data_IF_328330022020
#
_entry.id   IF_328330022020
#
_cell.length_a   1.000
_cell.length_b   1.000
_cell.length_c   1.000
_cell.angle_alpha   90.00
_cell.angle_beta   90.00
_cell.angle_gamma   90.00
#
_symmetry.space_group_name_H-M   'P 1'
#
loop_
_entity.id
_entity.type
_entity.pdbx_description
1 polymer ?
#
# COMPACT_ATOMS: atom_id res chain seq x y z
N UNK A 1 -13.85 -21.06 13.24
CA UNK A 1 -15.01 -20.36 12.83
C UNK A 1 -15.25 -20.09 11.68
N UNK A 2 -15.82 -20.62 11.09
CA UNK A 2 -16.62 -20.56 9.71
C UNK A 2 -18.05 -19.52 9.49
N UNK A 3 -18.46 -18.69 8.84
CA UNK A 3 -19.36 -18.52 7.95
C UNK A 3 -20.11 -19.07 7.70
N UNK A 4 -21.25 -19.08 8.41
CA UNK A 4 -22.12 -20.04 8.08
C UNK A 4 -23.04 -20.44 6.34
N UNK A 5 -22.39 -19.03 6.01
CA UNK A 5 -22.82 -18.63 4.38
C UNK A 5 -22.07 -18.04 3.30
N UNK A 6 -21.88 -18.34 2.96
CA UNK A 6 -20.74 -17.33 1.59
C UNK A 6 -21.10 -15.98 1.28
N UNK A 7 -19.80 -15.47 1.35
CA UNK A 7 -19.82 -14.09 0.63
C UNK A 7 -19.88 -14.25 -0.70
N UNK A 8 -21.43 -13.11 -0.81
CA UNK A 8 -22.01 -13.33 -2.37
C UNK A 8 -21.23 -11.56 -3.05
N UNK A 9 -20.86 -11.01 -2.03
CA UNK A 9 -20.04 -9.62 -3.02
C UNK A 9 -18.59 -10.14 -3.75
N UNK A 10 -18.61 -9.32 -5.07
CA UNK A 10 -17.25 -9.36 -5.72
C UNK A 10 -16.03 -8.75 -5.23
N UNK A 11 -16.61 -7.68 -5.12
CA UNK A 11 -15.89 -6.39 -4.68
C UNK A 11 -16.31 -6.36 -3.29
N UNK A 12 -15.10 -6.18 -2.24
CA UNK A 12 -15.77 -6.40 -0.60
C UNK A 12 -14.37 -5.26 -0.01
N UNK A 13 -15.15 -4.58 1.61
CA UNK A 13 -13.94 -4.31 2.09
C UNK A 13 -14.33 -5.18 3.49
N UNK A 14 -13.19 -5.78 3.99
CA UNK A 14 -13.68 -6.00 5.30
C UNK A 14 -12.68 -5.26 6.40
N UNK A 15 -13.26 -4.90 7.43
CA UNK A 15 -12.63 -4.68 8.85
C UNK A 15 -12.35 -5.47 9.96
N UNK A 16 -11.38 -6.19 10.05
CA UNK A 16 -11.28 -7.40 11.53
C UNK A 16 -10.74 -6.36 12.65
N UNK A 17 -11.18 -6.22 14.34
CA UNK A 17 -10.52 -6.19 15.05
C UNK A 17 -10.13 -7.02 15.88
N UNK A 18 -8.86 -7.09 16.37
CA UNK A 18 -8.83 -8.34 17.19
C UNK A 18 -7.27 -8.14 17.90
N UNK A 19 -7.36 -8.67 19.05
CA UNK A 19 -6.10 -8.84 19.91
C UNK A 19 -5.33 -9.63 20.26
N UNK A 20 -3.83 -10.20 19.32
CA UNK A 20 -2.97 -10.91 20.13
C UNK A 20 -1.81 -10.53 21.02
N UNK A 21 -2.35 -11.26 22.40
CA UNK A 21 -1.70 -10.94 23.50
C UNK A 21 -1.19 -12.16 24.34
N UNK A 22 -0.27 -11.55 25.05
CA UNK A 22 0.51 -12.50 26.08
C UNK A 22 0.92 -11.77 27.40
N UNK A 23 -0.16 -11.76 28.64
CA UNK A 23 0.44 -10.65 29.34
C UNK A 23 1.81 -11.22 30.26
N UNK A 24 2.10 -12.56 30.27
CA UNK A 24 3.22 -13.04 30.67
C UNK A 24 4.12 -12.87 29.69
N UNK A 25 4.57 -12.19 29.06
CA UNK A 25 5.71 -12.58 28.07
C UNK A 25 5.57 -10.92 27.54
N UNK A 26 6.62 -10.04 28.49
CA UNK A 26 7.37 -8.70 27.78
C UNK A 26 8.33 -9.06 26.72
N UNK A 27 8.56 -10.41 26.85
CA UNK A 27 10.29 -10.27 26.45
C UNK A 27 9.91 -12.05 26.02
N UNK A 28 9.82 -13.05 25.19
CA UNK A 28 9.68 -14.25 24.85
C UNK A 28 9.44 -14.97 24.03
N UNK A 29 8.77 -16.21 23.66
CA UNK A 29 8.74 -16.94 22.82
C UNK A 29 7.14 -16.99 22.82
N UNK A 30 6.32 -16.70 21.89
CA UNK A 30 4.89 -16.79 21.47
C UNK A 30 4.33 -17.73 20.54
N UNK A 31 3.34 -17.69 20.16
CA UNK A 31 3.01 -19.33 18.91
C UNK A 31 1.68 -19.62 19.45
N UNK A 32 0.78 -19.68 17.98
CA UNK A 32 1.28 -19.58 16.87
C UNK A 32 0.78 -18.67 15.93
N UNK A 33 -0.41 -18.11 15.98
CA UNK A 33 -0.78 -17.02 15.93
C UNK A 33 -2.23 -16.95 15.00
N UNK A 34 -2.96 -16.14 14.50
CA UNK A 34 -4.00 -16.28 13.65
C UNK A 34 -4.24 -16.19 12.36
N UNK A 35 -4.91 -16.89 11.71
CA UNK A 35 -5.43 -16.86 10.55
C UNK A 35 -6.77 -16.45 9.75
N UNK A 36 -6.74 -15.96 8.88
CA UNK A 36 -7.89 -15.61 8.37
C UNK A 36 -7.85 -16.02 6.74
N UNK A 37 -9.11 -16.53 6.21
CA UNK A 37 -8.95 -17.37 5.26
C UNK A 37 -10.62 -16.74 4.68
N UNK A 38 -10.46 -17.20 3.24
CA UNK A 38 -11.27 -16.79 2.16
C UNK A 38 -11.24 -18.24 1.19
N UNK A 39 -11.98 -19.39 2.07
CA UNK A 39 -12.58 -20.45 1.02
C UNK A 39 -13.02 -20.89 0.49
N UNK A 40 -13.34 -21.93 -0.73
CA UNK A 40 -14.23 -22.59 -1.41
C UNK A 40 -15.12 -22.98 -0.72
N UNK A 41 -14.79 -23.93 0.76
CA UNK A 41 -15.89 -24.41 1.43
C UNK A 41 -15.21 -23.99 2.82
N UNK A 42 -16.11 -23.83 4.02
CA UNK A 42 -15.55 -24.20 5.62
C UNK A 42 -14.63 -25.55 5.57
N UNK A 43 -13.50 -25.39 6.49
CA UNK A 43 -12.31 -26.16 6.45
C UNK A 43 -12.56 -26.97 8.04
N UNK A 44 -12.29 -27.99 7.70
CA UNK A 44 -12.48 -29.39 9.18
C UNK A 44 -10.97 -28.51 9.98
N UNK A 45 -11.00 -29.45 11.22
CA UNK A 45 -9.87 -28.84 11.92
C UNK A 45 -8.55 -29.59 11.63
N UNK A 46 -7.51 -28.69 11.28
CA UNK A 46 -6.24 -29.35 11.33
C UNK A 46 -4.83 -28.12 11.77
N UNK A 47 -3.79 -28.58 11.07
CA UNK A 47 -2.65 -28.53 11.99
C UNK A 47 -1.80 -26.91 11.16
N UNK A 48 -2.34 -26.26 9.97
CA UNK A 48 -2.47 -25.07 9.38
C UNK A 48 -3.18 -24.21 10.64
N UNK A 49 -2.78 -23.25 11.75
CA UNK A 49 -3.27 -22.40 12.62
C UNK A 49 -4.63 -22.76 12.73
N UNK A 50 -4.87 -23.62 12.76
CA UNK A 50 -5.93 -24.73 12.90
C UNK A 50 -7.20 -25.38 12.53
N UNK A 51 -6.44 -25.19 10.52
CA UNK A 51 -7.50 -25.75 9.59
C UNK A 51 -6.36 -26.72 9.12
N UNK A 52 -7.31 -27.40 8.84
CA UNK A 52 -6.79 -28.66 7.55
C UNK A 52 -6.14 -27.66 6.36
N UNK A 53 -4.94 -28.62 6.21
CA UNK A 53 -3.26 -28.02 5.11
C UNK A 53 -4.40 -28.32 3.65
N UNK A 54 -3.67 -28.09 2.51
CA UNK A 54 -4.17 -28.38 1.33
C UNK A 54 -5.51 -27.62 1.22
N UNK A 55 -5.79 -26.23 1.84
CA UNK A 55 -6.72 -25.63 1.22
C UNK A 55 -6.72 -24.74 -0.36
N UNK A 56 -8.33 -24.66 -0.86
CA UNK A 56 -8.13 -23.80 -1.89
C UNK A 56 -9.40 -22.64 -1.58
N UNK A 57 -8.20 -21.71 -1.77
CA UNK A 57 -8.12 -20.32 -1.97
C UNK A 57 -7.56 -19.53 -0.88
N UNK A 58 -7.60 -18.16 -0.31
CA UNK A 58 -6.76 -17.49 0.38
C UNK A 58 -6.20 -17.68 1.40
N UNK A 59 -5.24 -17.49 2.01
CA UNK A 59 -5.18 -18.01 3.41
C UNK A 59 -4.25 -16.38 3.64
N UNK A 60 -4.66 -15.57 4.88
CA UNK A 60 -3.29 -14.68 5.51
C UNK A 60 -3.04 -15.15 6.57
N UNK A 61 -2.15 -15.41 6.99
CA UNK A 61 -1.56 -15.86 8.41
C UNK A 61 -0.79 -15.16 9.02
N UNK A 62 -1.43 -14.30 10.21
CA UNK A 62 -0.75 -13.31 11.39
C UNK A 62 0.00 -14.38 11.85
N UNK A 63 1.47 -14.69 11.52
CA UNK A 63 2.38 -15.51 12.36
C UNK A 63 2.99 -15.25 13.14
N UNK A 64 2.75 -15.31 14.44
CA UNK A 64 4.04 -14.77 15.37
C UNK A 64 5.32 -15.52 16.00
N UNK A 65 5.11 -16.68 15.49
CA UNK A 65 6.29 -17.86 16.15
C UNK A 65 7.21 -18.17 15.06
N UNK A 66 8.65 -18.02 15.14
CA UNK A 66 9.32 -18.53 14.07
C UNK A 66 9.92 -19.92 14.02
N UNK A 67 9.26 -20.62 13.25
CA UNK A 67 9.80 -22.22 13.24
C UNK A 67 11.11 -22.30 11.91
N UNK A 68 11.25 -21.72 11.21
CA UNK A 68 12.06 -21.85 10.32
C UNK A 68 13.34 -20.80 10.51
N UNK A 69 14.13 -20.90 9.17
CA UNK A 69 15.60 -20.22 9.84
C UNK A 69 15.37 -18.75 9.52
N UNK A 70 14.83 -18.52 8.18
CA UNK A 70 14.74 -16.87 7.68
C UNK A 70 13.75 -16.09 8.47
N UNK A 71 13.77 -15.21 8.15
CA UNK A 71 12.66 -14.20 8.73
C UNK A 71 12.82 -13.31 9.98
N UNK A 72 11.92 -12.32 9.78
CA UNK A 72 11.91 -11.60 11.08
C UNK A 72 10.13 -11.39 11.99
N UNK A 73 10.28 -12.19 12.92
CA UNK A 73 8.86 -11.99 12.61
C UNK A 73 8.37 -10.55 14.69
N UNK A 74 7.17 -10.86 14.49
CA UNK A 74 5.59 -11.52 13.77
C UNK A 74 5.65 -11.19 12.54
N UNK A 75 5.29 -12.07 11.60
CA UNK A 75 4.94 -12.08 10.13
C UNK A 75 3.88 -12.12 9.87
N UNK A 76 3.30 -11.20 8.57
CA UNK A 76 2.24 -11.71 7.78
C UNK A 76 2.33 -12.18 6.50
N UNK A 77 2.07 -13.54 6.64
CA UNK A 77 2.10 -14.78 5.36
C UNK A 77 0.59 -14.89 4.45
N UNK A 78 0.68 -14.10 3.07
CA UNK A 78 -0.15 -14.78 2.14
C UNK A 78 0.34 -15.68 1.48
N UNK A 79 -0.81 -16.94 1.15
CA UNK A 79 -0.90 -17.81 0.43
C UNK A 79 -1.80 -18.04 -0.48
N UNK A 80 -1.66 -18.24 -1.77
CA UNK A 80 -2.94 -18.52 -2.29
C UNK A 80 -3.22 -20.18 -2.23
N UNK A 81 -3.57 -20.71 -2.33
CA UNK A 81 -3.70 -22.52 -2.45
C UNK A 81 -5.22 -22.93 -3.32
N UNK A 82 -4.73 -23.91 -3.93
CA UNK A 82 -5.35 -24.53 -5.03
C UNK A 82 -5.82 -25.36 -4.82
N UNK A 83 -6.00 -26.41 -3.54
CA UNK A 83 -6.29 -27.10 -2.90
C UNK A 83 -5.29 -28.76 -3.33
N UNK A 84 -4.21 -28.38 -3.27
CA UNK A 84 -2.82 -29.57 -3.96
C UNK A 84 -1.26 -28.79 -2.72
N UNK A 85 -1.25 -27.73 -3.20
CA UNK A 85 0.26 -26.91 -2.76
C UNK A 85 -0.06 -27.01 -1.03
N UNK A 86 1.06 -27.61 -0.35
CA UNK A 86 0.68 -27.77 1.02
C UNK A 86 1.52 -26.52 1.75
N UNK A 87 0.98 -25.81 3.22
CA UNK A 87 1.93 -25.29 3.91
C UNK A 87 2.70 -25.62 4.96
N UNK A 88 3.43 -25.35 4.66
CA UNK A 88 5.09 -26.05 5.45
C UNK A 88 4.72 -25.63 6.25
N UNK A 89 4.59 -26.15 8.02
CA UNK A 89 4.58 -25.05 9.13
C UNK A 89 6.12 -24.93 9.69
N UNK A 90 7.26 -26.13 9.29
CA UNK A 90 8.39 -26.32 9.86
C UNK A 90 9.35 -24.86 8.98
N UNK A 91 8.76 -24.33 7.95
CA UNK A 91 9.30 -23.22 7.32
C UNK A 91 8.32 -21.86 7.24
N UNK A 92 7.39 -22.04 8.41
CA UNK A 92 6.53 -20.42 8.20
C UNK A 92 5.31 -20.53 6.91
N UNK A 93 5.71 -21.27 5.82
CA UNK A 93 4.98 -21.70 4.49
C UNK A 93 5.82 -20.78 3.90
N UNK A 94 7.17 -20.28 3.69
CA UNK A 94 7.58 -19.69 2.82
C UNK A 94 7.97 -20.01 1.61
N UNK A 95 7.99 -21.60 1.57
CA UNK A 95 8.08 -21.91 -0.25
C UNK A 95 6.83 -21.71 -0.90
N UNK A 96 5.57 -21.34 -0.45
CA UNK A 96 4.26 -21.17 -1.16
C UNK A 96 3.60 -19.65 -0.52
N UNK A 97 4.42 -19.10 -0.34
CA UNK A 97 4.05 -17.97 0.19
C UNK A 97 4.25 -16.86 -1.56
N UNK A 98 2.72 -16.38 -1.75
CA UNK A 98 2.53 -15.40 -2.53
C UNK A 98 3.39 -14.10 -2.13
N UNK A 99 2.89 -13.41 -0.80
CA UNK A 99 3.18 -12.07 -0.73
C UNK A 99 3.56 -12.08 1.07
N UNK A 100 3.50 -10.62 1.57
CA UNK A 100 3.73 -10.67 2.93
C UNK A 100 4.68 -9.67 3.44
N UNK A 101 4.38 -9.18 4.42
CA UNK A 101 5.03 -8.01 5.41
C UNK A 101 5.65 -8.20 6.94
N UNK A 102 6.66 -7.44 7.43
CA UNK A 102 6.94 -7.56 8.67
C UNK A 102 5.75 -7.04 9.76
N UNK A 103 5.23 -7.57 10.92
CA UNK A 103 4.29 -6.61 11.50
C UNK A 103 4.66 -6.39 12.92
N UNK A 104 5.87 -6.07 13.46
CA UNK A 104 6.30 -6.06 14.55
C UNK A 104 5.39 -5.54 15.51
N UNK A 105 4.26 -5.09 15.59
CA UNK A 105 3.40 -4.24 16.54
C UNK A 105 2.24 -4.89 16.52
N UNK A 106 2.12 -6.30 15.76
CA UNK A 106 0.82 -7.10 16.10
C UNK A 106 0.64 -7.52 17.53
N UNK A 107 1.70 -8.43 18.09
CA UNK A 107 1.66 -8.76 19.38
C UNK A 107 1.86 -8.29 20.08
N UNK A 108 0.80 -8.08 21.58
CA UNK A 108 0.77 -6.79 22.41
C UNK A 108 1.05 -5.31 22.14
N UNK A 109 0.18 -4.96 21.15
CA UNK A 109 -0.06 -3.30 20.48
C UNK A 109 -0.61 -2.65 21.67
N UNK A 110 0.26 -1.37 21.55
CA UNK A 110 0.37 -0.48 22.60
C UNK A 110 -2.00 0.37 22.55
N UNK A 111 -2.42 -0.04 21.86
CA UNK A 111 -3.72 0.19 21.52
C UNK A 111 -4.39 -0.75 22.79
N UNK A 112 -4.03 -2.42 22.48
CA UNK A 112 -4.74 -3.34 22.79
C UNK A 112 -5.17 -3.84 22.15
N UNK A 113 -5.83 -3.17 21.12
CA UNK A 113 -6.89 -3.94 19.68
C UNK A 113 -5.73 -3.65 18.54
N UNK A 114 -5.73 -4.50 17.40
CA UNK A 114 -5.05 -4.09 16.42
C UNK A 114 -6.40 -4.15 15.35
N UNK A 115 -6.44 -2.95 14.78
CA UNK A 115 -7.86 -3.19 13.46
C UNK A 115 -6.99 -3.88 12.10
N UNK A 116 -7.69 -4.82 11.16
CA UNK A 116 -7.01 -4.58 9.73
C UNK A 116 -7.65 -4.27 8.98
N UNK A 117 -7.67 -3.79 7.76
CA UNK A 117 -8.48 -3.67 6.82
C UNK A 117 -8.18 -4.48 5.50
N UNK A 118 -8.95 -5.17 5.12
CA UNK A 118 -8.82 -5.69 3.54
C UNK A 118 -9.67 -5.34 2.61
N UNK A 119 -8.84 -5.15 1.03
CA UNK A 119 -10.04 -4.14 0.09
C UNK A 119 -9.53 -5.55 -0.75
N UNK A 120 -10.62 -6.13 -1.47
CA UNK A 120 -10.91 -6.90 -2.49
C UNK A 120 -11.23 -6.20 -3.52
N UNK A 121 -10.77 -6.12 -4.89
CA UNK A 121 -11.72 -5.91 -5.91
C UNK A 121 -11.56 -7.36 -7.04
N UNK A 122 -12.61 -7.63 -7.80
CA UNK A 122 -13.35 -8.33 -8.77
C UNK A 122 -11.72 -8.34 -9.64
N UNK A 123 -11.49 -7.38 -10.15
CA UNK A 123 -10.38 -7.46 -10.90
C UNK A 123 -9.00 -7.94 -10.73
N UNK A 124 -8.80 -8.52 -9.22
CA UNK A 124 -7.85 -9.20 -8.60
C UNK A 124 -6.85 -8.47 -8.05
N UNK A 125 -7.58 -7.03 -7.77
CA UNK A 125 -6.79 -6.41 -6.93
C UNK A 125 -7.13 -6.46 -5.22
N UNK A 126 -6.28 -6.81 -4.38
CA UNK A 126 -6.26 -6.58 -3.02
C UNK A 126 -4.87 -6.24 -1.97
N UNK A 127 -5.26 -5.32 -0.60
CA UNK A 127 -5.07 -4.58 -0.34
C UNK A 127 -4.89 -4.90 1.20
N UNK A 128 -3.93 -5.07 2.23
CA UNK A 128 -4.42 -5.44 3.37
C UNK A 128 -3.40 -4.06 4.47
N UNK A 129 -4.11 -3.70 5.11
CA UNK A 129 -3.64 -2.73 5.63
C UNK A 129 -3.72 -2.58 7.36
N UNK A 130 -2.77 -2.64 8.13
CA UNK A 130 -2.94 -2.52 9.63
C UNK A 130 -3.37 -1.13 10.79
N UNK A 131 -3.99 -0.90 11.24
CA UNK A 131 -3.95 0.20 12.11
C UNK A 131 -3.51 -0.48 13.80
N UNK A 132 -2.52 -0.47 14.43
CA UNK A 132 -1.83 -0.91 15.83
C UNK A 132 -1.89 -0.18 16.79
N UNK A 133 -2.14 1.29 16.25
CA UNK A 133 -1.93 2.12 17.70
C UNK A 133 -3.42 2.81 17.76
N UNK A 134 -4.48 2.62 17.02
CA UNK A 134 -5.77 2.86 17.54
C UNK A 134 -6.48 4.15 17.10
N UNK A 135 -5.26 4.89 16.22
CA UNK A 135 -5.50 6.54 16.07
C UNK A 135 -6.33 6.23 13.87
N UNK A 136 -7.19 7.17 14.54
CA UNK A 136 -8.28 6.24 13.53
C UNK A 136 -7.93 7.08 11.44
N UNK A 137 -6.74 7.13 11.56
CA UNK A 137 -5.54 7.31 10.27
C UNK A 137 -4.41 6.43 10.18
N UNK A 138 -4.16 5.84 11.37
CA UNK A 138 -2.67 5.26 11.09
C UNK A 138 -2.63 3.86 10.87
N UNK A 139 -3.20 3.86 9.59
CA UNK A 139 -3.03 2.47 8.58
C UNK A 139 -1.58 2.54 7.97
N UNK A 140 -0.78 1.24 8.29
CA UNK A 140 0.54 1.03 7.79
C UNK A 140 -0.31 -0.25 6.58
N UNK A 141 0.12 0.40 5.38
CA UNK A 141 0.31 -0.96 4.18
C UNK A 141 1.27 -2.17 4.81
N UNK A 142 0.36 -3.38 4.20
CA UNK A 142 1.44 -4.45 4.79
C UNK A 142 1.59 -5.31 3.26
N UNK A 143 0.47 -5.36 2.59
CA UNK A 143 0.46 -5.73 1.08
C UNK A 143 -0.66 -5.24 0.34
N UNK A 144 -0.04 -4.99 -1.53
CA UNK A 144 -0.90 -4.60 -2.00
C UNK A 144 -0.48 -5.88 -3.45
N UNK A 145 -1.82 -6.04 -3.82
CA UNK A 145 -1.52 -7.40 -5.15
C UNK A 145 -2.44 -7.04 -6.18
N UNK A 146 -1.73 -7.16 -7.27
CA UNK A 146 -2.97 -7.47 -8.69
C UNK A 146 -2.90 -9.23 -9.05
N UNK A 147 -3.59 -9.36 -9.56
CA UNK A 147 -3.90 -10.64 -10.01
C UNK A 147 -4.45 -11.67 -9.22
N UNK A 148 -5.02 -11.60 -7.73
CA UNK A 148 -5.73 -12.50 -7.05
C UNK A 148 -7.23 -12.86 -7.35
N UNK A 149 -7.19 -13.94 -7.20
CA UNK A 149 -8.56 -14.57 -8.00
C UNK A 149 -8.62 -15.33 -6.41
N UNK A 150 -10.09 -15.34 -5.93
CA UNK A 150 -10.77 -15.83 -4.96
C UNK A 150 -11.68 -16.73 -5.78
N UNK A 151 -11.94 -17.90 -4.72
CA UNK A 151 -13.18 -18.45 -5.29
C UNK A 151 -13.99 -17.88 -5.76
N UNK A 152 -15.00 -18.27 -6.40
CA UNK A 152 -16.35 -17.44 -6.86
C UNK A 152 -17.79 -17.78 -5.41
N UNK A 153 -17.47 -18.82 -4.88
CA UNK A 153 -17.78 -19.24 -3.84
C UNK A 153 -16.89 -18.82 -2.52
N UNK A 154 -16.95 -17.72 -1.42
CA UNK A 154 -15.66 -18.14 -0.66
C UNK A 154 -16.94 -17.62 0.80
N UNK A 155 -16.13 -18.72 1.67
CA UNK A 155 -16.46 -18.56 3.18
C UNK A 155 -15.38 -17.81 4.10
N UNK A 156 -16.25 -16.88 4.76
CA UNK A 156 -14.91 -16.25 5.62
C UNK A 156 -14.11 -17.48 7.26
N UNK A 157 -13.40 -17.49 7.02
CA UNK A 157 -12.70 -18.82 7.84
C UNK A 157 -11.87 -17.35 8.93
N UNK A 158 -12.50 -17.46 10.19
CA UNK A 158 -11.01 -17.02 11.10
C UNK A 158 -10.72 -18.54 12.26
N UNK A 159 -9.29 -18.59 12.26
CA UNK A 159 -8.62 -19.76 13.32
C UNK A 159 -7.45 -19.18 13.57
N UNK A 160 -7.16 -19.93 14.95
CA UNK A 160 -5.83 -19.15 15.30
C UNK A 160 -5.64 -21.17 16.08
N UNK A 161 -4.28 -21.09 16.34
CA UNK A 161 -3.48 -22.18 17.01
C UNK A 161 -2.71 -22.17 17.82
N UNK A 162 -2.68 -22.80 19.00
CA UNK A 162 -1.36 -22.55 20.39
C UNK A 162 -0.76 -24.09 19.87
N UNK A 163 0.78 -23.65 20.11
CA UNK A 163 1.62 -25.13 20.14
C UNK A 163 1.89 -25.14 21.77
N UNK A 164 3.12 -25.46 21.77
CA UNK A 164 3.97 -25.62 22.96
C UNK A 164 4.19 -24.00 23.69
N UNK A 165 3.97 -23.25 22.63
CA UNK A 165 3.95 -21.98 22.84
C UNK A 165 2.55 -21.32 22.82
N UNK A 166 2.23 -20.88 24.32
CA UNK A 166 0.15 -20.21 24.05
C UNK A 166 0.78 -18.80 24.13
N UNK A 167 -0.27 -18.27 23.20
CA UNK A 167 -1.03 -16.53 23.59
C UNK A 167 -2.69 -16.90 23.23
N UNK A 168 -2.90 -15.18 23.84
CA UNK A 168 -4.41 -15.41 23.44
C UNK A 168 -4.50 -14.85 22.06
N UNK A 169 -5.65 -15.23 21.79
CA UNK A 169 -6.21 -14.58 20.04
C UNK A 169 -7.44 -13.93 20.53
N UNK A 170 -8.04 -12.89 20.46
CA UNK A 170 -9.69 -12.33 20.85
C UNK A 170 -9.79 -11.85 19.35
N UNK A 171 -11.28 -12.38 18.54
CA UNK A 171 -12.27 -11.03 18.23
C UNK A 171 -12.72 -10.36 18.25
N UNK A 172 -12.61 -9.06 18.10
CA UNK A 172 -13.62 -8.40 18.64
C UNK A 172 -14.23 -7.94 17.65
N UNK A 173 -14.28 -7.94 16.30
CA UNK A 173 -15.63 -7.35 15.49
C UNK A 173 -15.03 -7.45 14.18
N UNK A 174 -15.62 -7.61 13.36
CA UNK A 174 -15.52 -8.39 12.08
C UNK A 174 -16.91 -7.54 11.37
N UNK A 175 -16.56 -6.09 10.60
CA UNK A 175 -17.35 -5.98 9.20
C UNK A 175 -16.98 -6.37 7.97
N UNK A 176 -18.13 -6.77 6.98
CA UNK A 176 -17.97 -6.62 5.40
C UNK A 176 -18.59 -6.02 5.11
N UNK A 177 -18.33 -5.24 4.14
CA UNK A 177 -19.16 -4.02 3.12
C UNK A 177 -18.73 -4.24 1.67
N UNK A 178 -19.96 -4.68 1.05
CA UNK A 178 -20.08 -4.87 -0.58
C UNK A 178 -19.69 -3.61 -0.86
N UNK A 179 -18.70 -3.62 -2.31
CA UNK A 179 -18.28 -2.29 -2.83
C UNK A 179 -19.53 -1.92 -4.01
N UNK A 180 -20.41 -1.33 -3.46
CA UNK A 180 -21.32 -1.30 -5.01
C UNK A 180 -20.89 0.03 -5.51
N UNK A 181 -21.06 0.28 -7.22
CA UNK A 181 -21.44 1.41 -7.19
C UNK A 181 -23.19 2.44 -7.65
N UNK A 182 -23.15 3.50 -7.77
CA UNK A 182 -24.78 4.06 -7.76
C UNK A 182 -25.86 3.62 -8.63
N UNK A 183 -25.03 2.20 -9.21
CA UNK A 183 -26.47 1.77 -10.68
C UNK A 183 -26.71 0.29 -9.99
N UNK A 184 -26.25 0.32 -8.67
CA UNK A 184 -26.40 -1.27 -7.83
C UNK A 184 -25.29 -2.58 -8.50
N UNK A 185 -24.47 -2.24 -9.14
CA UNK A 185 -23.18 -3.10 -9.62
C UNK A 185 -22.54 -2.63 -8.60
N UNK A 186 -21.47 -4.24 -9.20
CA UNK A 186 -20.49 -4.16 -8.03
C UNK A 186 -18.69 -3.00 -8.81
N UNK A 187 -18.35 -2.77 -7.86
CA UNK A 187 -17.17 -2.16 -8.35
C UNK A 187 -16.04 -3.35 -9.15
N UNK A 188 -15.72 -2.67 -10.02
CA UNK A 188 -15.18 -3.78 -10.65
C UNK A 188 -13.23 -3.15 -10.81
N UNK A 189 -12.66 -2.37 -11.04
CA UNK A 189 -11.36 -2.02 -10.79
C UNK A 189 -11.10 -0.82 -9.33
N UNK A 190 -9.65 -0.96 -9.44
CA UNK A 190 -9.58 0.30 -7.88
C UNK A 190 -9.68 1.45 -8.27
N UNK A 191 -9.73 1.99 -9.87
CA UNK A 191 -9.85 3.55 -10.28
C UNK A 191 -11.21 4.28 -10.08
N UNK A 192 -12.13 3.12 -10.76
CA UNK A 192 -13.90 3.21 -10.60
C UNK A 192 -13.65 3.32 -8.88
N UNK A 193 -13.29 2.56 -7.53
CA UNK A 193 -13.17 2.22 -6.56
C UNK A 193 -12.92 4.29 -5.99
N UNK A 194 -11.42 4.59 -6.92
CA UNK A 194 -10.85 5.83 -6.29
C UNK A 194 -11.81 6.87 -6.69
N UNK A 195 -12.80 6.91 -8.04
CA UNK A 195 -13.32 8.31 -8.35
C UNK A 195 -14.65 7.71 -7.58
N UNK A 196 -15.18 6.69 -7.06
CA UNK A 196 -16.25 6.85 -6.19
C UNK A 196 -16.73 7.56 -5.05
N UNK A 197 -14.77 7.21 -4.27
CA UNK A 197 -15.01 7.52 -3.36
C UNK A 197 -14.37 9.75 -3.06
N UNK A 198 -14.00 9.68 -4.29
CA UNK A 198 -13.55 11.12 -4.77
C UNK A 198 -14.50 12.20 -4.41
N UNK A 199 -15.84 11.55 -5.43
CA UNK A 199 -17.46 12.26 -5.65
C UNK A 199 -18.09 12.07 -4.72
N UNK A 200 -17.63 11.01 -3.46
CA UNK A 200 -18.75 11.33 -2.48
C UNK A 200 -18.19 12.22 -1.27
N UNK A 201 -16.60 12.28 -1.12
CA UNK A 201 -16.08 13.22 -0.48
C UNK A 201 -16.64 14.37 -0.89
N UNK A 202 -16.51 14.94 -1.86
CA UNK A 202 -17.10 15.85 -2.82
C UNK A 202 -18.40 16.69 -2.21
N UNK A 203 -19.37 15.54 -2.63
CA UNK A 203 -20.56 15.58 -1.98
C UNK A 203 -20.64 16.10 -0.34
N UNK A 204 -19.99 15.18 0.39
CA UNK A 204 -20.25 15.31 1.93
C UNK A 204 -19.35 16.51 2.36
N UNK A 205 -18.75 17.03 1.27
CA UNK A 205 -18.23 18.55 1.70
C UNK A 205 -18.87 20.15 1.50
N UNK A 206 -19.71 19.25 0.41
CA UNK A 206 -21.36 20.49 -0.32
C UNK A 206 -22.36 20.18 0.95
N UNK A 207 -22.34 19.15 1.41
CA UNK A 207 -23.76 19.07 1.94
C UNK A 207 -23.24 19.32 3.60
N UNK A 208 -22.19 19.51 3.82
CA UNK A 208 -21.66 19.77 4.72
C UNK A 208 -21.66 21.62 5.06
N UNK A 209 -21.36 22.10 3.96
CA UNK A 209 -21.44 23.07 3.97
C UNK A 209 -22.28 24.25 3.79
N UNK A 210 -23.47 23.82 3.31
CA UNK A 210 -25.01 23.73 2.71
C UNK A 210 -25.58 23.48 4.62
N UNK A 211 -25.13 22.89 5.35
CA UNK A 211 -25.74 22.38 7.00
C UNK A 211 -25.07 23.33 7.58
N UNK A 212 -23.90 24.25 7.81
CA UNK A 212 -23.06 25.27 7.84
C UNK A 212 -23.89 26.61 8.03
N UNK A 213 -24.66 26.43 6.57
CA UNK A 213 -25.47 28.07 6.31
C UNK A 213 -26.82 28.24 6.80
N UNK A 214 -27.40 26.95 6.87
CA UNK A 214 -28.66 27.12 7.47
C UNK A 214 -28.57 27.21 8.80
N UNK A 215 -27.50 26.33 9.86
CA UNK A 215 -27.23 26.69 11.24
C UNK A 215 -27.01 28.24 11.36
N UNK A 216 -26.37 28.69 10.80
CA UNK A 216 -25.84 30.10 10.94
C UNK A 216 -27.26 30.81 10.17
N UNK A 217 -28.03 30.41 9.56
CA UNK A 217 -29.19 31.80 8.98
C UNK A 217 -30.27 31.44 10.24
N UNK A 218 -30.45 29.97 10.76
CA UNK A 218 -31.27 29.74 12.13
C UNK A 218 -30.81 30.32 13.22
N UNK A 219 -29.70 30.82 13.42
CA UNK A 219 -29.26 31.64 14.67
C UNK A 219 -29.35 32.95 14.47
N UNK A 220 -29.19 33.41 13.66
CA UNK A 220 -29.65 35.01 12.85
C UNK A 220 -30.85 34.93 13.30
N UNK A 221 -31.81 33.97 13.07
CA UNK A 221 -33.07 34.17 12.91
C UNK A 221 -33.87 34.61 14.61
N UNK A 222 -32.70 33.08 15.45
CA UNK A 222 -33.60 33.03 16.79
C UNK A 222 -33.06 34.14 17.45
N UNK A 223 -31.87 34.69 17.48
CA UNK A 223 -31.52 36.68 18.42
C UNK A 223 -32.47 37.53 17.58
N UNK A 224 -33.14 37.52 16.39
CA UNK A 224 -33.91 38.53 16.28
C UNK A 224 -35.63 38.26 16.82
N UNK A 225 -35.83 37.63 17.28
CA UNK A 225 -36.69 36.75 18.19
C UNK A 225 -36.52 37.04 19.90
N UNK A 226 -36.82 37.96 20.41
CA UNK A 226 -36.18 38.51 21.74
C UNK A 226 -36.56 36.93 22.86
N UNK A 227 -35.11 37.63 23.80
CA UNK A 227 -34.42 37.09 25.06
C UNK A 227 -35.13 36.22 25.84
N UNK A 228 -35.13 35.18 25.54
CA UNK A 228 -35.60 33.98 26.62
C UNK A 228 -34.20 33.51 27.21
N UNK A 229 -33.64 33.05 28.58
CA UNK A 229 -32.68 32.22 28.63
C UNK A 229 -32.90 31.29 28.82
N UNK A 230 -32.43 30.53 27.71
CA UNK A 230 -32.30 29.15 28.14
C UNK A 230 -30.61 28.82 27.77
N UNK A 231 -30.23 27.92 28.73
CA UNK A 231 -28.81 27.50 29.01
C UNK A 231 -28.39 26.60 28.18
N UNK A 232 -27.59 26.35 26.93
CA UNK A 232 -27.38 26.72 25.84
C UNK A 232 -26.44 24.58 26.31
N UNK A 233 -26.72 23.44 25.55
CA UNK A 233 -26.21 22.50 25.65
C UNK A 233 -25.18 22.42 24.76
N UNK A 234 -24.13 22.82 25.23
CA UNK A 234 -22.81 22.86 24.26
C UNK A 234 -22.58 21.26 23.88
N UNK A 235 -23.06 21.08 22.83
CA UNK A 235 -22.44 19.30 22.13
C UNK A 235 -21.30 19.50 21.36
N UNK A 236 -20.67 18.90 21.89
CA UNK A 236 -18.81 18.96 21.91
C UNK A 236 -18.61 18.50 20.19
N UNK A 237 -19.24 18.90 19.05
CA UNK A 237 -19.11 18.32 18.12
C UNK A 237 -17.83 18.88 16.92
N UNK A 238 -17.35 20.02 17.62
CA UNK A 238 -16.15 20.71 16.99
C UNK A 238 -14.98 19.94 17.16
N UNK A 239 -14.27 19.19 18.14
CA UNK A 239 -13.32 18.95 18.30
C UNK A 239 -12.73 17.51 17.38
N UNK A 240 -13.93 16.65 17.14
CA UNK A 240 -13.41 15.74 16.28
C UNK A 240 -13.44 16.12 14.63
N UNK A 241 -14.59 17.28 14.22
CA UNK A 241 -14.51 17.73 13.02
C UNK A 241 -13.22 18.92 12.75
N UNK A 242 -12.38 19.59 13.74
CA UNK A 242 -11.24 20.01 13.49
C UNK A 242 -10.07 18.99 12.95
N UNK A 243 -10.30 17.96 13.61
CA UNK A 243 -9.20 16.46 13.47
C UNK A 243 -9.51 16.20 11.84
N UNK A 244 -10.43 15.77 11.73
CA UNK A 244 -10.80 15.55 9.97
C UNK A 244 -10.13 16.45 9.11
N UNK A 245 -10.27 17.91 9.01
CA UNK A 245 -9.83 18.49 7.92
C UNK A 245 -8.10 18.11 7.85
N UNK A 246 -7.24 18.20 9.11
CA UNK A 246 -6.46 17.85 9.45
C UNK A 246 -5.42 16.97 8.89
N UNK A 247 -6.12 15.72 8.96
CA UNK A 247 -6.15 14.99 8.46
C UNK A 247 -6.23 14.80 6.97
N UNK A 248 -7.34 15.20 5.95
CA UNK A 248 -7.07 15.45 5.10
C UNK A 248 -5.91 15.87 4.46
N UNK A 249 -5.89 17.48 5.07
CA UNK A 249 -4.58 18.50 4.74
C UNK A 249 -3.00 17.60 4.96
N UNK A 250 -2.97 16.74 5.56
CA UNK A 250 -1.72 15.57 5.94
C UNK A 250 -1.75 14.61 4.89
N UNK A 251 -2.91 14.55 4.73
CA UNK A 251 -2.99 12.92 3.65
C UNK A 251 -2.47 13.70 2.28
N UNK A 252 -2.92 14.65 1.80
CA UNK A 252 -2.82 15.29 0.31
C UNK A 252 -1.03 15.76 0.62
N UNK A 253 -0.43 16.30 1.63
CA UNK A 253 0.68 16.50 1.80
C UNK A 253 1.67 15.37 1.78
N UNK A 254 1.34 13.96 2.02
CA UNK A 254 1.62 12.56 1.87
C UNK A 254 1.61 12.62 0.37
N UNK A 255 0.40 12.55 -0.29
CA UNK A 255 0.26 11.49 -1.33
C UNK A 255 1.94 12.84 -2.39
N UNK A 256 1.58 14.21 -1.91
CA UNK A 256 2.63 15.41 -2.88
C UNK A 256 3.62 15.01 -2.25
N UNK A 257 3.96 14.69 -1.45
CA UNK A 257 5.88 14.06 -0.86
C UNK A 257 5.80 12.77 -1.73
N UNK A 258 4.78 11.90 -1.71
CA UNK A 258 5.04 10.53 -2.40
C UNK A 258 5.39 10.70 -4.14
N UNK A 259 4.67 11.74 -4.62
CA UNK A 259 4.86 12.08 -6.06
C UNK A 259 5.79 12.94 -6.32
N UNK A 260 6.56 13.79 -5.25
CA UNK A 260 7.97 14.63 -5.55
C UNK A 260 8.86 12.92 -5.42
N UNK A 261 8.59 12.54 -4.65
CA UNK A 261 9.78 11.53 -4.13
C UNK A 261 9.72 10.06 -5.68
N UNK A 262 8.21 10.13 -5.99
CA UNK A 262 8.72 9.20 -7.44
C UNK A 262 8.64 9.76 -8.54
N UNK A 263 8.60 11.05 -8.69
CA UNK A 263 9.06 11.87 -9.66
C UNK A 263 11.00 12.05 -9.67
N UNK A 264 11.11 12.03 -8.45
CA UNK A 264 12.59 12.17 -7.96
C UNK A 264 13.43 10.77 -8.19
N UNK A 265 12.65 9.65 -7.91
CA UNK A 265 13.55 8.34 -8.50
C UNK A 265 13.13 8.06 -9.75
N UNK A 266 12.04 8.55 -11.08
CA UNK A 266 11.69 8.17 -11.98
C UNK A 266 12.31 9.05 -12.95
N UNK A 267 12.76 10.89 -12.70
CA UNK A 267 13.23 11.51 -13.47
C UNK A 267 14.79 12.38 -12.78
N UNK A 268 14.85 12.32 -11.46
CA UNK A 268 15.93 12.50 -11.19
C UNK A 268 16.03 13.61 -10.23
N UNK A 269 15.07 14.96 -10.69
CA UNK A 269 14.92 16.13 -10.31
C UNK A 269 13.77 16.45 -10.20
N UNK A 270 13.67 17.88 -9.14
CA UNK A 270 12.03 18.17 -8.48
C UNK A 270 11.54 18.62 -9.56
N UNK A 271 12.14 19.73 -10.27
CA UNK A 271 11.68 21.00 -10.95
C UNK A 271 12.18 20.69 -12.40
N UNK A 272 11.13 20.50 -13.42
CA UNK A 272 11.54 20.57 -14.70
C UNK A 272 10.44 21.07 -15.63
N UNK A 273 10.28 22.66 -16.09
CA UNK A 273 9.94 23.37 -17.26
C UNK A 273 10.21 22.30 -18.75
N UNK A 274 9.56 21.95 -19.67
CA UNK A 274 9.64 21.39 -20.71
C UNK A 274 10.97 21.95 -21.64
N UNK A 275 10.82 23.50 -21.23
CA UNK A 275 12.34 24.21 -21.82
C UNK A 275 13.37 23.75 -21.10
N UNK A 276 13.73 23.52 -20.02
CA UNK A 276 15.14 23.44 -19.44
C UNK A 276 15.51 21.85 -19.36
N UNK A 277 14.65 20.91 -19.98
CA UNK A 277 14.89 19.93 -20.09
C UNK A 277 15.42 19.42 -21.96
N UNK A 278 14.70 20.04 -22.88
CA UNK A 278 15.18 20.20 -24.20
C UNK A 278 16.34 20.76 -24.22
N UNK A 279 16.63 22.00 -23.21
CA UNK A 279 17.33 22.90 -23.72
C UNK A 279 18.69 22.27 -22.85
N UNK A 280 19.05 21.41 -22.14
CA UNK A 280 20.24 20.38 -21.57
C UNK A 280 20.28 19.36 -22.82
N UNK A 281 19.80 18.53 -23.34
CA UNK A 281 19.99 18.03 -24.55
C UNK A 281 20.28 19.02 -25.66
N UNK A 282 20.20 19.81 -25.93
CA UNK A 282 20.89 21.42 -27.11
C UNK A 282 22.28 21.00 -26.77
N UNK A 283 22.39 21.47 -25.66
CA UNK A 283 23.95 21.79 -25.04
C UNK A 283 24.77 20.29 -24.97
N UNK A 284 24.31 19.22 -25.08
CA UNK A 284 24.85 18.27 -24.76
C UNK A 284 25.39 17.96 -26.31
N UNK A 285 24.34 18.41 -27.12
CA UNK A 285 24.16 17.62 -29.12
C UNK A 285 25.06 19.12 -29.30
N UNK A 286 25.38 20.16 -28.59
CA UNK A 286 26.37 21.38 -29.32
C UNK A 286 27.88 21.03 -28.75
N UNK A 287 27.70 20.12 -27.54
CA UNK A 287 29.38 19.83 -27.05
C UNK A 287 29.99 18.86 -28.05
N UNK A 288 29.24 17.62 -28.21
CA UNK A 288 29.31 16.73 -29.41
C UNK A 288 29.68 17.24 -30.66
N UNK A 289 29.28 18.21 -31.31
CA UNK A 289 29.49 19.00 -32.57
C UNK A 289 30.91 19.43 -32.49
N UNK A 290 31.26 20.63 -31.55
CA UNK A 290 32.28 21.31 -31.22
C UNK A 290 33.43 20.17 -30.74
N UNK A 291 32.73 18.57 -30.00
CA UNK A 291 34.40 17.87 -30.25
C UNK A 291 34.44 16.84 -31.75
N UNK A 292 33.46 16.79 -32.13
CA UNK A 292 33.72 16.31 -34.13
C UNK A 292 34.44 17.68 -34.60
N UNK A 293 34.44 18.65 -34.47
CA UNK A 293 35.00 19.96 -35.20
C UNK A 293 36.48 20.02 -34.69
N UNK A 294 36.60 19.95 -33.56
CA UNK A 294 38.08 19.57 -32.94
C UNK A 294 38.45 18.73 -33.35
N UNK A 295 37.88 16.97 -33.44
CA UNK A 295 38.52 15.76 -34.08
C UNK A 295 39.07 16.02 -35.81
N UNK A 296 38.38 16.95 -36.12
CA UNK A 296 38.44 17.13 -37.38
C UNK A 296 39.60 17.53 -37.98
N UNK A 297 40.07 19.06 -37.10
CA UNK A 297 40.79 19.73 -37.06
C UNK A 297 42.49 19.39 -36.91
N UNK A 298 42.32 17.75 -35.72
CA UNK A 298 43.81 17.79 -35.68
C UNK A 298 44.12 16.43 -37.06
N UNK A 299 42.96 16.07 -37.05
CA UNK A 299 42.78 15.23 -38.37
C UNK A 299 43.83 15.56 -39.52
N UNK A 300 42.98 17.03 -40.22
CA UNK A 300 43.34 17.83 -40.81
C UNK A 300 45.06 18.02 -40.76
N UNK A 301 45.83 18.93 -39.34
CA UNK A 301 46.72 18.94 -39.02
C UNK A 301 47.67 17.97 -39.05
N UNK A 302 47.19 16.67 -38.61
CA UNK A 302 47.84 15.20 -39.00
C UNK A 302 48.72 15.11 -40.17
N UNK A 303 47.18 15.64 -41.22
CA UNK A 303 47.24 15.13 -42.76
C UNK A 303 48.96 16.03 -43.06
N UNK A 304 48.73 17.48 -41.89
CA UNK A 304 49.38 18.20 -43.49
C UNK A 304 50.75 18.09 -42.75
N UNK A 305 51.40 18.12 -41.46
CA UNK A 305 52.08 17.26 -41.08
C UNK A 305 52.76 16.09 -41.75
N UNK A 306 52.11 14.65 -41.58
CA UNK A 306 52.06 13.98 -42.91
C UNK A 306 52.85 14.29 -44.04
N UNK A 307 51.88 15.11 -45.01
CA UNK A 307 52.42 15.53 -45.71
C UNK A 307 53.53 16.32 -46.09
N UNK A 308 54.05 17.16 -45.38
CA UNK A 308 55.41 17.59 -45.24
C UNK A 308 56.77 16.89 -44.58
N UNK A 309 56.34 15.73 -44.02
CA UNK A 309 57.14 14.36 -44.05
C UNK A 309 57.46 13.69 -44.95
N UNK A 310 56.39 13.47 -45.69
CA UNK A 310 56.25 12.77 -47.28
C UNK A 310 57.37 13.73 -48.43
N UNK A 311 57.13 15.13 -48.02
CA UNK A 311 57.86 15.90 -48.66
C UNK A 311 59.72 15.57 -48.16
N UNK A 312 59.66 16.24 -46.91
CA UNK A 312 61.10 16.06 -46.63
C UNK A 312 61.72 14.95 -46.94
N UNK A 313 61.09 13.48 -46.54
CA UNK A 313 61.72 12.35 -47.29
C UNK A 313 62.56 12.19 -48.31
N UNK A 314 61.25 12.92 -49.99
CA UNK A 314 61.80 13.10 -51.07
C UNK A 314 62.33 14.02 -51.36
N UNK A 315 62.59 14.84 -50.25
CA UNK A 315 63.73 15.68 -50.23
C UNK A 315 65.25 15.11 -50.32
N UNK A 316 65.27 14.76 -49.38
CA UNK A 316 66.31 13.79 -49.01
C UNK A 316 67.05 12.48 -50.14
N UNK A 317 66.25 12.20 -50.60
CA UNK A 317 66.06 11.27 -51.48
C UNK A 317 66.96 12.02 -53.10
N UNK A 318 66.62 13.49 -53.05
CA UNK A 318 67.24 13.92 -54.29
C UNK A 318 67.96 14.45 -53.62
N UNK A 319 68.69 15.14 -52.76
CA UNK A 319 69.62 15.47 -52.37
C UNK A 319 71.43 15.09 -52.16
N UNK A 320 70.82 13.62 -52.46
CA UNK A 320 72.28 12.97 -52.45
C UNK A 320 72.81 13.02 -53.82
N UNK A 321 72.66 14.32 -54.85
CA UNK A 321 73.35 14.40 -56.23
C UNK A 321 73.34 16.27 -56.04
N UNK A 322 74.09 16.67 -55.26
CA UNK A 322 75.13 17.85 -55.65
C UNK A 322 76.42 17.76 -54.46
#
# INVERSE_FOLDING_TARGET
MFSKWPIHAESFEMELTFHIHNPDVKHGLVGDGLAIWFLDKPSDIGDVFGIQNKFNGLGIMLDTFKNGKRGQFPYVNLMLGDGNAMYNKATDGYETRLAGCIAKQLLNPEAKETKMRLVYIKSGYLSIDFNYYGHHEQWQNCVTLTDVKLPETKYLGLSAETGQLVENVDIIENRIYALYKPDDTFVESIDELQELIREQNEYDSEVSSVASIVKEEAKAKEKKRGGGRHRAFKKKLSSERRKSLKRLEMAEKRIKEQERQYRLKKYGHEDINFITYWFGKFLVLVKYILYLLIAVVIVWFALIVFRIQKQKRKSKTTGLLD
#
